data_IF_111533164219
#
_entry.id   IF_111533164219
#
_cell.length_a   1.000
_cell.length_b   1.000
_cell.length_c   1.000
_cell.angle_alpha   90.00
_cell.angle_beta   90.00
_cell.angle_gamma   90.00
#
_symmetry.space_group_name_H-M   'P 1'
#
loop_
_entity.id
_entity.type
_entity.pdbx_description
1 polymer ?
#
# COMPACT_ATOMS: atom_id res chain seq x y z
N UNK A 1 -8.37 -8.75 19.88
CA UNK A 1 -9.58 -9.11 18.70
C UNK A 1 -9.40 -10.25 18.12
N UNK A 2 -9.70 -11.23 18.56
CA UNK A 2 -9.13 -12.66 17.84
C UNK A 2 -10.07 -12.72 16.26
N UNK A 3 -9.51 -12.54 15.53
CA UNK A 3 -10.24 -12.88 14.44
C UNK A 3 -11.08 -14.25 13.60
N UNK A 4 -11.73 -15.10 15.29
CA UNK A 4 -12.21 -16.26 15.03
C UNK A 4 -13.97 -16.08 14.51
N UNK A 5 -14.71 -15.28 14.30
CA UNK A 5 -15.90 -15.10 14.81
C UNK A 5 -16.47 -14.23 13.26
N UNK A 6 -15.71 -14.63 11.56
CA UNK A 6 -16.47 -14.19 10.66
C UNK A 6 -16.79 -15.82 10.49
N UNK A 7 -17.86 -15.93 10.15
CA UNK A 7 -18.57 -17.58 10.35
C UNK A 7 -17.69 -17.33 8.24
N UNK A 8 -17.69 -18.32 7.84
CA UNK A 8 -17.72 -18.73 6.62
C UNK A 8 -18.70 -18.99 5.84
N UNK A 9 -18.88 -17.90 4.52
CA UNK A 9 -19.76 -18.02 3.86
C UNK A 9 -19.82 -19.91 3.43
N UNK A 10 -20.69 -20.34 3.27
CA UNK A 10 -20.58 -22.10 2.84
C UNK A 10 -19.71 -22.07 1.54
N UNK A 11 -18.87 -23.02 1.80
CA UNK A 11 -17.37 -23.08 0.68
C UNK A 11 -18.37 -24.90 -0.12
N UNK A 12 -18.83 -23.92 -1.22
CA UNK A 12 -18.16 -25.16 -2.14
C UNK A 12 -17.41 -25.09 -1.95
N UNK A 13 -16.46 -25.94 -1.24
CA UNK A 13 -14.64 -26.03 -1.34
C UNK A 13 -14.54 -26.93 -2.84
N UNK A 14 -14.81 -25.83 -3.48
CA UNK A 14 -13.11 -26.13 -4.74
C UNK A 14 -12.11 -25.41 -4.17
N UNK A 15 -10.93 -25.90 -4.20
CA UNK A 15 -9.81 -25.04 -3.57
C UNK A 15 -9.58 -24.49 -5.19
N UNK A 16 -9.86 -23.11 -5.46
CA UNK A 16 -9.69 -22.53 -6.13
C UNK A 16 -9.14 -22.04 -6.39
N UNK A 17 -7.56 -22.74 -7.65
CA UNK A 17 -6.37 -21.74 -7.56
C UNK A 17 -6.43 -21.17 -8.70
N UNK A 18 -6.44 -19.81 -7.73
CA UNK A 18 -5.92 -18.48 -8.53
C UNK A 18 -4.96 -18.25 -9.24
N UNK A 19 -4.53 -18.41 -10.53
CA UNK A 19 -3.15 -18.15 -11.42
C UNK A 19 -2.55 -16.83 -11.59
N UNK A 20 -3.95 -16.36 -11.87
CA UNK A 20 -3.61 -14.98 -12.31
C UNK A 20 -4.51 -13.64 -11.64
N UNK A 21 -3.67 -13.31 -10.50
CA UNK A 21 -4.71 -12.07 -9.99
C UNK A 21 -4.61 -10.62 -9.83
N UNK A 22 -5.35 -9.77 -10.46
CA UNK A 22 -5.55 -8.08 -10.52
C UNK A 22 -5.83 -7.75 -8.98
N UNK A 23 -4.59 -6.99 -8.59
CA UNK A 23 -4.53 -6.40 -7.54
C UNK A 23 -4.84 -5.02 -7.69
N UNK A 24 -5.67 -4.10 -7.41
CA UNK A 24 -6.68 -2.73 -7.86
C UNK A 24 -5.79 -1.86 -6.53
N UNK A 25 -4.98 -0.91 -6.61
CA UNK A 25 -4.51 -0.27 -5.42
C UNK A 25 -4.14 0.77 -5.80
N UNK A 26 -4.72 1.58 -6.92
CA UNK A 26 -3.72 2.88 -7.41
C UNK A 26 -2.94 4.24 -6.17
N UNK A 27 -3.81 4.71 -5.32
CA UNK A 27 -3.38 5.11 -4.29
C UNK A 27 -3.84 5.36 -2.68
N UNK A 28 -3.53 5.94 -1.89
CA UNK A 28 -2.70 6.81 -1.76
C UNK A 28 -1.04 6.36 -1.36
N UNK A 29 -0.06 6.62 -0.83
CA UNK A 29 1.18 6.07 -0.56
C UNK A 29 0.96 5.12 0.78
N UNK A 30 0.16 6.09 1.79
CA UNK A 30 0.00 4.66 3.09
C UNK A 30 -0.59 3.41 2.39
N UNK A 31 -1.84 4.21 1.76
CA UNK A 31 -2.85 3.17 1.36
C UNK A 31 -1.90 1.79 0.51
N UNK A 32 -1.62 2.29 -0.28
CA UNK A 32 -0.55 1.42 -0.61
C UNK A 32 0.52 0.27 0.15
N UNK A 33 1.12 0.93 1.10
CA UNK A 33 1.65 0.11 1.99
C UNK A 33 0.52 -0.62 3.01
N UNK A 34 -0.52 0.07 3.36
CA UNK A 34 -1.06 -1.32 4.00
C UNK A 34 -1.92 -2.10 3.47
N UNK A 35 -1.93 -2.03 2.08
CA UNK A 35 -2.02 -3.23 1.36
C UNK A 35 -1.00 -4.37 0.90
N UNK A 36 0.00 -4.21 1.26
CA UNK A 36 1.58 -5.17 1.20
C UNK A 36 0.94 -6.25 2.18
N UNK A 37 -0.11 -6.54 3.13
CA UNK A 37 -0.39 -7.50 4.09
C UNK A 37 -1.05 -8.64 3.07
N UNK A 38 -2.40 -7.64 2.34
CA UNK A 38 -3.05 -8.60 1.28
C UNK A 38 -1.85 -9.43 0.40
N UNK A 39 -1.05 -8.99 0.14
CA UNK A 39 -0.04 -9.95 -0.95
C UNK A 39 0.61 -10.68 -0.88
N UNK A 40 0.85 -10.44 0.56
CA UNK A 40 1.88 -11.34 1.58
C UNK A 40 0.67 -12.68 1.50
N UNK A 41 -0.31 -12.55 1.89
CA UNK A 41 -1.39 -13.19 2.55
C UNK A 41 -2.11 -14.26 1.45
N UNK A 42 -2.48 -13.54 0.07
CA UNK A 42 -2.66 -14.06 -1.04
C UNK A 42 -1.17 -14.91 -1.58
N UNK A 43 -0.13 -14.93 -1.80
CA UNK A 43 0.84 -15.20 -2.14
C UNK A 43 1.62 -16.50 -1.11
N UNK A 44 1.13 -16.52 0.19
CA UNK A 44 1.54 -17.55 0.96
C UNK A 44 0.14 -18.69 1.08
N UNK A 45 -1.23 -18.45 0.69
CA UNK A 45 -2.49 -19.31 0.24
C UNK A 45 -1.96 -20.23 -1.30
N UNK A 46 -1.19 -18.91 -2.45
CA UNK A 46 -1.53 -19.29 -3.68
C UNK A 46 0.28 -18.95 -4.11
N UNK A 47 0.94 -19.48 -3.89
CA UNK A 47 2.93 -19.63 -4.00
C UNK A 47 2.86 -19.50 -5.21
N UNK A 48 2.08 -19.66 -6.08
CA UNK A 48 2.47 -20.02 -7.85
C UNK A 48 1.38 -18.78 -8.66
N UNK A 49 0.76 -18.39 -7.80
CA UNK A 49 0.16 -17.25 -8.40
C UNK A 49 0.51 -15.83 -9.17
N UNK A 50 -0.13 -15.68 -10.20
CA UNK A 50 0.96 -14.58 -10.84
C UNK A 50 0.24 -12.95 -10.26
N UNK A 51 0.53 -12.32 -9.38
CA UNK A 51 0.15 -11.08 -8.95
C UNK A 51 0.53 -9.94 -9.90
N UNK A 52 -0.44 -9.24 -10.64
CA UNK A 52 -0.07 -7.76 -11.26
C UNK A 52 -0.80 -6.39 -10.62
N UNK A 53 -0.04 -5.94 -10.24
CA UNK A 53 -0.75 -4.60 -9.01
C UNK A 53 -1.20 -3.68 -10.00
N UNK A 54 -2.44 -2.76 -10.29
CA UNK A 54 -2.40 -1.64 -10.56
C UNK A 54 -2.29 -0.74 -10.01
N UNK A 55 -1.08 -0.05 -10.56
CA UNK A 55 -0.79 1.68 -9.16
C UNK A 55 -0.36 2.71 -9.86
N UNK A 56 -0.47 4.14 -9.30
CA UNK A 56 -0.43 5.43 -9.94
C UNK A 56 1.10 5.13 -10.30
N UNK A 57 1.48 5.83 -11.76
CA UNK A 57 3.06 5.87 -12.13
C UNK A 57 3.91 6.04 -11.04
N UNK A 58 3.90 7.17 -10.02
CA UNK A 58 4.65 7.57 -9.13
C UNK A 58 4.65 6.64 -7.97
N UNK A 59 3.70 6.03 -7.57
CA UNK A 59 3.81 4.46 -6.66
C UNK A 59 5.00 2.92 -7.34
N UNK A 60 5.19 3.38 -8.60
CA UNK A 60 5.14 2.08 -9.01
C UNK A 60 6.64 1.70 -8.81
N UNK A 61 7.50 2.19 -8.24
CA UNK A 61 8.54 1.77 -7.85
C UNK A 61 8.51 1.35 -6.03
N UNK A 62 7.38 1.54 -5.46
CA UNK A 62 7.29 1.52 -4.37
C UNK A 62 7.17 0.27 -4.29
N UNK A 63 5.92 -0.26 -5.67
CA UNK A 63 5.11 -1.49 -5.26
C UNK A 63 5.95 -2.41 -5.80
N UNK A 64 6.95 -2.42 -6.97
CA UNK A 64 7.93 -3.01 -7.49
C UNK A 64 8.84 -3.30 -6.39
N UNK A 65 8.89 -2.98 -5.10
CA UNK A 65 9.75 -3.65 -4.25
C UNK A 65 8.83 -4.36 -2.92
N UNK A 66 7.78 -4.30 -3.06
CA UNK A 66 6.59 -5.37 -2.77
C UNK A 66 7.10 -6.50 -2.96
N UNK A 67 7.20 -7.95 -1.95
CA UNK A 67 7.54 -9.18 -2.24
C UNK A 67 6.33 -9.84 -2.73
N UNK A 68 6.07 -10.63 -3.54
CA UNK A 68 5.13 -10.91 -4.37
C UNK A 68 4.43 -10.51 -5.07
N UNK A 69 4.60 -9.34 -5.43
CA UNK A 69 4.12 -8.73 -6.63
C UNK A 69 4.93 -9.48 -8.01
N UNK A 70 4.50 -9.78 -8.97
CA UNK A 70 4.70 -10.34 -10.10
C UNK A 70 4.71 -9.14 -11.32
N UNK A 71 4.36 -8.67 -11.39
CA UNK A 71 4.04 -7.26 -12.34
C UNK A 71 3.65 -5.99 -11.74
N UNK A 72 3.94 -4.66 -11.97
CA UNK A 72 3.51 -3.66 -11.87
C UNK A 72 2.93 -2.96 -13.25
N UNK A 73 1.38 -2.82 -12.95
CA UNK A 73 0.75 -2.05 -14.02
C UNK A 73 0.83 -0.42 -13.72
N UNK A 74 1.55 0.26 -13.88
CA UNK A 74 1.21 1.74 -13.88
C UNK A 74 0.38 2.50 -14.82
N UNK A 75 -0.52 2.84 -13.79
CA UNK A 75 -1.80 3.96 -14.30
C UNK A 75 -1.37 5.49 -14.29
N UNK A 76 -1.73 6.53 -14.83
CA UNK A 76 -1.67 7.80 -15.02
C UNK A 76 -2.57 8.37 -15.93
N UNK A 77 -2.51 9.72 -16.10
CA UNK A 77 -3.52 10.19 -17.02
C UNK A 77 -5.03 10.84 -16.81
N UNK A 78 -5.74 11.10 -17.47
CA UNK A 78 -6.88 11.46 -17.51
C UNK A 78 -8.00 10.33 -18.01
N UNK A 79 -9.60 10.42 -17.64
CA UNK A 79 -10.42 9.28 -17.70
C UNK A 79 -10.09 8.38 -18.67
N UNK A 80 -10.13 9.25 -20.09
CA UNK A 80 -9.98 8.28 -21.31
C UNK A 80 -8.79 7.61 -21.46
N UNK A 81 -7.52 7.77 -20.95
CA UNK A 81 -6.03 6.88 -20.38
C UNK A 81 -6.67 6.09 -19.96
N UNK A 82 -7.69 6.10 -18.39
CA UNK A 82 -7.80 4.67 -17.83
C UNK A 82 -8.58 4.21 -18.28
N UNK A 83 -9.39 4.27 -18.97
CA UNK A 83 -10.40 3.32 -19.62
C UNK A 83 -9.85 2.59 -21.18
N UNK A 84 -9.05 2.96 -21.55
CA UNK A 84 -7.78 2.60 -22.74
C UNK A 84 -6.91 1.66 -22.13
N UNK A 85 -6.47 1.98 -20.93
CA UNK A 85 -5.47 0.83 -19.94
C UNK A 85 -6.68 -0.46 -19.35
N UNK A 86 -7.71 -0.10 -18.99
CA UNK A 86 -8.22 -0.85 -18.74
C UNK A 86 -8.82 -1.94 -19.83
N UNK A 87 -8.72 -1.76 -20.56
CA UNK A 87 -9.14 -1.98 -21.82
C UNK A 87 -8.22 -3.42 -21.85
N UNK A 88 -6.89 -2.52 -21.67
CA UNK A 88 -5.55 -3.87 -22.20
C UNK A 88 -5.19 -4.85 -21.28
N UNK A 89 -5.62 -4.53 -20.50
CA UNK A 89 -5.86 -5.82 -19.07
C UNK A 89 -6.54 -6.73 -19.44
N UNK A 90 -7.72 -6.36 -19.98
CA UNK A 90 -8.32 -8.04 -20.30
C UNK A 90 -7.98 -9.02 -21.15
N UNK A 91 -6.41 -8.80 -22.27
CA UNK A 91 -5.54 -9.59 -22.91
C UNK A 91 -4.96 -10.50 -21.59
N UNK A 92 -4.49 -9.55 -20.57
CA UNK A 92 -4.13 -10.48 -19.33
C UNK A 92 -4.46 -11.60 -19.10
N UNK A 93 -6.00 -11.84 -19.44
CA UNK A 93 -6.98 -13.15 -18.48
C UNK A 93 -6.45 -13.19 -17.45
N UNK A 94 -7.36 -12.29 -16.33
CA UNK A 94 -7.20 -12.21 -15.18
C UNK A 94 -8.11 -13.59 -14.68
N UNK A 95 -8.19 -14.25 -14.09
CA UNK A 95 -9.22 -15.06 -13.06
C UNK A 95 -9.56 -14.52 -11.74
N UNK A 96 -9.10 -13.64 -11.17
CA UNK A 96 -9.24 -12.91 -9.79
C UNK A 96 -8.99 -11.36 -9.91
N UNK A 97 -10.07 -10.53 -9.64
CA UNK A 97 -9.72 -9.19 -9.93
C UNK A 97 -10.11 -8.43 -8.21
N UNK A 98 -9.37 -8.05 -7.80
CA UNK A 98 -9.27 -7.03 -6.29
C UNK A 98 -8.97 -6.37 -6.53
N UNK A 99 -10.67 -5.25 -6.13
CA UNK A 99 -10.01 -3.76 -5.54
C UNK A 99 -10.09 -3.21 -4.49
N UNK A 100 -9.11 -3.01 -3.99
CA UNK A 100 -8.55 -2.24 -2.56
C UNK A 100 -9.07 -0.76 -2.46
N UNK A 101 -9.44 -0.45 -3.64
CA UNK A 101 -9.64 1.49 -4.34
C UNK A 101 -11.27 1.60 -3.86
N UNK A 102 -12.16 0.68 -4.11
CA UNK A 102 -13.64 1.46 -4.19
C UNK A 102 -13.95 2.55 -4.44
N UNK A 103 -13.75 3.15 -5.75
CA UNK A 103 -14.00 4.07 -6.32
C UNK A 103 -14.52 3.67 -8.03
N UNK A 104 -15.27 4.83 -8.59
CA UNK A 104 -15.60 4.56 -9.90
C UNK A 104 -14.48 3.69 -10.83
N UNK A 105 -13.25 4.53 -11.10
CA UNK A 105 -12.62 4.32 -11.87
C UNK A 105 -11.47 2.67 -11.96
N UNK A 106 -11.57 2.80 -10.14
CA UNK A 106 -11.09 1.19 -10.35
C UNK A 106 -11.53 0.05 -10.37
N UNK A 107 -13.31 0.39 -9.88
CA UNK A 107 -14.76 -0.58 -10.35
C UNK A 107 -14.47 -0.97 -11.72
N UNK A 108 -14.13 0.19 -12.62
CA UNK A 108 -14.23 0.21 -14.16
C UNK A 108 -12.88 -1.11 -14.70
N UNK A 109 -11.50 -0.56 -14.19
CA UNK A 109 -10.13 -0.95 -14.23
C UNK A 109 -10.76 -3.11 -13.90
N UNK A 110 -11.51 -3.39 -12.67
CA UNK A 110 -12.17 -4.77 -12.08
C UNK A 110 -13.16 -5.07 -13.28
N UNK A 111 -14.08 -4.55 -14.03
CA UNK A 111 -14.77 -4.94 -14.70
C UNK A 111 -14.63 -4.99 -15.85
N UNK A 112 -13.44 -4.26 -16.81
CA UNK A 112 -13.05 -4.43 -18.34
C UNK A 112 -11.82 -5.57 -17.62
N UNK A 113 -10.73 -5.64 -16.64
CA UNK A 113 -10.19 -7.11 -16.87
C UNK A 113 -10.93 -7.99 -17.34
N UNK A 114 -12.42 -7.81 -17.27
CA UNK A 114 -13.09 -9.83 -17.54
C UNK A 114 -12.44 -11.02 -16.91
N UNK A 115 -11.97 -10.63 -15.47
CA UNK A 115 -11.84 -11.22 -14.62
C UNK A 115 -13.03 -12.28 -14.16
N UNK A 116 -13.63 -13.74 -14.19
CA UNK A 116 -14.82 -13.67 -13.86
C UNK A 116 -15.20 -13.50 -12.16
N UNK A 117 -13.97 -13.82 -11.57
CA UNK A 117 -14.14 -13.39 -9.83
C UNK A 117 -13.55 -11.98 -10.11
N UNK A 118 -14.58 -10.58 -9.41
CA UNK A 118 -13.78 -9.36 -9.23
C UNK A 118 -14.64 -9.34 -7.57
N UNK A 119 -13.81 -8.38 -6.83
CA UNK A 119 -14.20 -9.00 -5.74
C UNK A 119 -13.42 -7.40 -4.83
N UNK A 120 -14.59 -6.16 -4.39
CA UNK A 120 -13.99 -5.08 -3.58
C UNK A 120 -15.31 -5.16 -2.37
N UNK A 121 -15.61 -4.19 -2.02
CA UNK A 121 -16.06 -3.41 -0.83
C UNK A 121 -17.46 -3.09 -0.80
N UNK A 122 -18.70 -3.76 -0.24
CA UNK A 122 -19.81 -3.18 -0.49
C UNK A 122 -20.32 -1.83 -0.37
N UNK A 123 -19.06 -1.21 0.88
CA UNK A 123 -19.20 0.19 0.96
C UNK A 123 -18.71 0.93 0.11
N UNK A 124 -18.34 0.65 -0.92
CA UNK A 124 -17.35 1.37 -2.45
C UNK A 124 -18.04 2.51 -2.70
N UNK A 125 -17.48 3.62 -3.06
CA UNK A 125 -18.14 4.91 -3.44
C UNK A 125 -18.11 5.07 -5.09
N UNK A 126 -18.90 5.64 -5.18
CA UNK A 126 -19.22 6.43 -6.70
C UNK A 126 -19.57 4.98 -7.79
N UNK A 127 -20.69 4.14 -7.12
CA UNK A 127 -21.11 3.24 -7.73
C UNK A 127 -20.15 2.01 -7.99
N UNK A 128 -18.62 1.34 -7.77
CA UNK A 128 -18.13 0.91 -7.79
C UNK A 128 -18.39 -0.41 -7.77
N UNK A 129 -19.14 -0.82 -6.29
CA UNK A 129 -19.44 -2.20 -6.36
C UNK A 129 -20.37 -2.93 -7.27
N UNK A 130 -20.91 -2.15 -8.29
CA UNK A 130 -21.67 -2.59 -9.35
C UNK A 130 -20.72 -3.48 -10.61
N UNK A 131 -19.47 -3.27 -10.68
CA UNK A 131 -18.46 -3.76 -10.82
C UNK A 131 -17.98 -5.04 -10.57
N UNK A 132 -18.54 -5.64 -9.29
CA UNK A 132 -17.83 -7.01 -8.06
C UNK A 132 -18.80 -7.58 -8.47
N UNK A 133 -18.64 -8.83 -8.71
CA UNK A 133 -19.23 -10.20 -8.71
C UNK A 133 -19.28 -10.25 -6.95
N UNK A 134 -18.90 -10.20 -5.86
CA UNK A 134 -18.57 -10.58 -4.70
C UNK A 134 -18.29 -9.44 -3.98
N UNK A 135 -19.07 -9.04 -2.88
CA UNK A 135 -19.08 -7.99 -2.13
C UNK A 135 -18.60 -8.02 -0.84
N UNK A 136 -17.63 -7.35 -0.33
CA UNK A 136 -17.30 -7.73 1.31
C UNK A 136 -17.98 -6.69 2.42
N UNK A 137 -18.48 -6.56 2.90
CA UNK A 137 -19.36 -6.30 4.32
C UNK A 137 -17.61 -5.68 4.95
N UNK A 138 -17.54 -4.09 5.46
CA UNK A 138 -17.18 -3.65 6.50
C UNK A 138 -17.71 -3.13 7.84
N UNK A 139 -17.57 -4.28 8.48
CA UNK A 139 -17.76 -3.86 10.13
C UNK A 139 -18.45 -2.34 10.55
N UNK A 140 -16.91 -1.70 10.54
CA UNK A 140 -16.89 -0.52 11.06
C UNK A 140 -16.68 0.56 10.42
N UNK A 141 -16.70 1.72 9.93
CA UNK A 141 -15.91 2.83 9.57
C UNK A 141 -15.16 3.20 9.87
N UNK A 142 -14.36 2.85 11.41
CA UNK A 142 -13.05 2.99 11.88
C UNK A 142 -12.37 2.06 11.99
N UNK A 143 -12.89 1.14 10.84
CA UNK A 143 -11.46 -0.19 10.67
C UNK A 143 -10.25 -0.21 10.48
N UNK A 144 -9.18 -0.06 10.96
CA UNK A 144 -8.04 0.14 10.10
C UNK A 144 -7.85 -0.56 8.80
N UNK A 145 -7.66 0.45 8.23
CA UNK A 145 -7.24 0.22 6.99
C UNK A 145 -6.57 -1.32 6.44
N UNK A 146 -5.53 -1.70 7.11
CA UNK A 146 -4.97 -2.80 7.62
C UNK A 146 -5.94 -4.27 6.91
N UNK A 147 -6.62 -4.00 8.26
CA UNK A 147 -7.73 -4.83 8.71
C UNK A 147 -9.02 -5.27 7.51
N UNK A 148 -9.31 -3.81 7.16
CA UNK A 148 -10.21 -3.47 6.37
C UNK A 148 -9.80 -4.37 4.77
N UNK A 149 -8.76 -4.22 4.33
CA UNK A 149 -7.97 -5.03 3.23
C UNK A 149 -8.02 -6.37 3.09
N UNK A 150 -7.58 -6.98 4.66
CA UNK A 150 -7.47 -8.27 4.70
C UNK A 150 -8.88 -9.11 4.79
N UNK A 151 -10.06 -7.97 5.12
CA UNK A 151 -11.49 -8.92 5.00
C UNK A 151 -11.67 -9.78 3.85
N UNK A 152 -10.69 -8.59 2.54
CA UNK A 152 -10.65 -9.40 0.99
C UNK A 152 -10.40 -10.61 1.36
N UNK A 153 -9.24 -10.47 1.81
CA UNK A 153 -8.46 -11.64 1.51
C UNK A 153 -9.46 -12.80 2.32
N UNK A 154 -10.02 -12.95 3.58
CA UNK A 154 -10.56 -14.10 4.18
C UNK A 154 -11.79 -13.75 3.57
N UNK A 155 -12.00 -13.26 2.99
CA UNK A 155 -13.36 -13.34 2.10
C UNK A 155 -13.34 -14.62 0.39
N UNK A 156 -11.74 -14.40 0.13
CA UNK A 156 -11.53 -15.45 -0.79
C UNK A 156 -11.17 -16.34 -0.33
N UNK A 157 -11.26 -16.78 1.67
CA UNK A 157 -10.90 -18.47 1.73
C UNK A 157 -9.39 -18.47 2.18
N UNK A 158 -8.63 -17.23 1.98
CA UNK A 158 -7.34 -16.91 2.27
C UNK A 158 -6.92 -17.05 4.01
N UNK A 159 -6.28 -18.11 4.56
CA UNK A 159 -5.85 -18.43 5.98
C UNK A 159 -4.68 -17.15 6.22
N UNK A 160 -5.60 -15.91 7.21
CA UNK A 160 -5.03 -14.82 7.72
C UNK A 160 -4.54 -15.91 9.18
N UNK A 161 -2.96 -15.97 9.25
CA UNK A 161 -2.21 -16.42 10.36
C UNK A 161 -1.41 -15.06 10.93
N UNK A 162 -1.18 -15.06 12.19
CA UNK A 162 -0.32 -14.12 12.52
C UNK A 162 -0.44 -12.81 12.69
N UNK A 163 0.36 -11.95 13.16
CA UNK A 163 0.67 -10.55 12.59
C UNK A 163 0.67 -10.50 11.18
N UNK A 164 -0.64 -8.99 10.41
CA UNK A 164 0.20 -8.65 9.43
C UNK A 164 1.49 -8.14 8.76
N UNK A 165 1.70 -9.19 7.19
CA UNK A 165 3.18 -9.03 6.91
C UNK A 165 4.08 -8.22 6.21
N UNK A 166 4.58 -7.26 6.22
CA UNK A 166 4.61 -5.77 5.38
C UNK A 166 6.02 -6.42 4.57
N UNK A 167 6.19 -7.15 3.52
CA UNK A 167 7.48 -7.97 2.76
C UNK A 167 7.78 -6.59 1.78
N UNK A 168 9.09 -6.76 1.95
CA UNK A 168 9.74 -4.83 1.41
C UNK A 168 11.05 -5.41 1.24
N UNK A 169 11.73 -5.51 -0.15
CA UNK A 169 12.46 -5.73 -1.13
C UNK A 169 13.57 -4.65 -0.62
N UNK A 170 14.59 -3.79 0.29
CA UNK A 170 15.85 -3.12 0.21
C UNK A 170 17.04 -4.15 -0.76
N UNK A 171 16.96 -2.40 -1.57
CA UNK A 171 17.93 -3.52 -2.59
C UNK A 171 19.76 -3.01 -1.84
N UNK A 172 20.59 -3.60 -2.20
CA UNK A 172 21.76 -3.19 -1.84
C UNK A 172 22.54 -2.45 -2.52
N UNK A 173 21.89 -1.98 -3.85
CA UNK A 173 22.15 0.01 -4.37
C UNK A 173 21.43 0.82 -3.56
N UNK A 174 20.11 0.40 -3.17
CA UNK A 174 19.84 1.64 -1.63
C UNK A 174 19.94 2.05 -0.34
N UNK A 175 20.66 0.64 0.06
CA UNK A 175 21.41 0.48 1.06
C UNK A 175 23.04 1.48 1.14
N UNK A 176 23.64 1.00 -0.25
CA UNK A 176 25.07 1.83 -0.73
C UNK A 176 24.63 3.66 -0.21
N UNK A 177 23.37 3.70 -1.30
CA UNK A 177 23.32 4.73 -1.33
C UNK A 177 23.02 5.60 -0.16
N UNK A 178 22.31 4.84 0.36
CA UNK A 178 22.19 5.64 2.06
C UNK A 178 23.26 5.88 3.13
N UNK A 179 24.01 4.70 3.32
CA UNK A 179 25.29 4.43 3.82
C UNK A 179 26.46 6.02 3.20
N UNK A 180 26.14 5.70 2.19
CA UNK A 180 27.29 7.24 1.72
C UNK A 180 26.56 8.41 2.07
N UNK A 181 25.44 9.09 2.14
CA UNK A 181 24.09 9.86 2.26
C UNK A 181 24.94 10.05 3.95
N UNK A 182 24.94 9.26 4.55
CA UNK A 182 25.20 9.34 6.48
C UNK A 182 26.25 9.74 6.08
N UNK A 183 27.65 8.78 5.51
CA UNK A 183 29.16 9.55 5.88
C UNK A 183 29.37 10.73 5.10
N UNK A 184 28.43 10.83 4.15
CA UNK A 184 28.66 12.28 3.73
C UNK A 184 28.28 13.48 4.67
N UNK A 185 27.70 13.22 5.58
CA UNK A 185 27.10 14.26 6.62
C UNK A 185 28.00 13.63 8.13
N UNK A 186 28.83 13.34 8.16
CA UNK A 186 29.48 12.79 9.38
C UNK A 186 29.24 11.97 10.06
N UNK A 187 27.94 11.06 9.72
CA UNK A 187 27.11 10.29 10.19
C UNK A 187 27.24 8.84 10.46
N UNK A 188 26.74 7.70 10.81
CA UNK A 188 27.21 6.15 10.50
C UNK A 188 25.46 5.65 10.47
N UNK A 189 25.34 4.58 9.55
CA UNK A 189 24.09 4.06 9.76
C UNK A 189 24.13 2.48 11.03
N UNK A 190 25.35 2.60 11.43
CA UNK A 190 25.62 1.24 12.17
C UNK A 190 25.82 1.89 14.06
N UNK A 191 25.24 3.54 14.09
CA UNK A 191 24.89 3.47 15.45
C UNK A 191 23.28 4.26 15.32
N UNK A 192 22.75 4.18 16.58
CA UNK A 192 21.29 4.23 16.61
C UNK A 192 21.19 6.07 15.97
N UNK A 193 20.20 6.00 14.82
CA UNK A 193 19.92 7.57 14.62
C UNK A 193 18.01 7.48 14.72
N UNK A 194 18.16 8.59 14.35
CA UNK A 194 16.09 8.59 14.60
C UNK A 194 16.08 9.52 12.97
N UNK A 195 14.64 8.76 12.60
CA UNK A 195 14.05 9.47 11.63
C UNK A 195 12.94 10.88 11.85
N UNK A 196 12.82 11.63 11.44
CA UNK A 196 11.95 13.04 11.54
C UNK A 196 11.18 13.41 10.55
N UNK A 197 9.99 13.04 10.28
CA UNK A 197 9.09 13.33 9.79
C UNK A 197 8.43 14.75 9.98
N UNK A 198 8.61 16.01 9.28
CA UNK A 198 7.78 17.02 9.63
C UNK A 198 6.84 17.79 9.23
N UNK A 199 6.74 17.38 8.19
CA UNK A 199 5.42 17.51 7.54
C UNK A 199 4.02 16.21 6.96
N UNK A 200 2.82 16.39 7.08
CA UNK A 200 2.17 15.99 6.28
C UNK A 200 1.06 16.76 5.47
N UNK A 201 0.33 15.76 4.36
CA UNK A 201 -0.88 16.27 3.22
C UNK A 201 -1.31 17.71 3.48
N UNK A 202 -2.31 17.27 5.30
CA UNK A 202 -2.93 18.46 5.75
C UNK A 202 -2.94 19.13 6.18
N UNK A 203 -2.60 20.32 6.52
CA UNK A 203 -2.26 21.22 7.16
C UNK A 203 -2.32 20.99 9.18
N UNK A 204 -3.85 20.53 9.06
CA UNK A 204 -4.40 20.23 10.23
C UNK A 204 -3.80 19.31 10.90
N UNK A 205 -2.78 18.73 10.42
CA UNK A 205 -1.85 17.18 10.63
C UNK A 205 -0.71 17.78 11.18
N UNK A 206 -0.07 18.87 10.65
CA UNK A 206 1.19 19.42 10.89
C UNK A 206 1.09 20.03 12.03
N UNK A 207 2.57 19.46 12.34
CA UNK A 207 3.08 20.43 13.77
C UNK A 207 3.94 21.95 13.47
N UNK A 208 4.06 22.33 14.50
CA UNK A 208 4.87 23.69 14.63
C UNK A 208 6.05 23.36 14.38
N UNK A 209 6.91 24.32 13.88
CA UNK A 209 8.23 24.28 13.12
C UNK A 209 8.90 24.59 14.46
N UNK A 210 8.54 25.48 15.26
CA UNK A 210 8.85 25.65 16.45
C UNK A 210 9.09 24.29 17.80
N UNK A 211 7.87 23.51 17.60
CA UNK A 211 7.80 22.38 18.56
C UNK A 211 8.61 20.97 18.40
N UNK A 212 9.17 20.99 17.02
CA UNK A 212 9.83 19.65 16.17
C UNK A 212 11.18 20.44 16.63
N UNK A 213 11.67 22.22 16.62
CA UNK A 213 13.13 22.39 16.99
C UNK A 213 13.36 22.01 18.67
N UNK A 214 11.97 22.15 19.34
CA UNK A 214 12.26 21.96 20.86
C UNK A 214 12.80 20.38 21.08
N UNK A 215 12.48 19.65 20.26
CA UNK A 215 12.50 18.14 20.34
C UNK A 215 14.00 18.00 20.04
N UNK A 216 14.39 18.49 18.61
CA UNK A 216 15.42 18.18 17.96
C UNK A 216 16.32 18.82 19.21
N UNK A 217 16.42 19.85 19.29
CA UNK A 217 17.57 20.29 21.10
C UNK A 217 17.46 19.48 22.23
N UNK A 218 16.51 18.65 22.46
CA UNK A 218 16.05 18.02 23.72
C UNK A 218 16.75 16.70 23.01
N UNK A 219 16.77 16.09 21.75
CA UNK A 219 17.15 14.74 21.59
C UNK A 219 19.01 15.02 21.24
N UNK A 220 19.47 16.36 21.19
CA UNK A 220 20.58 16.94 21.11
C UNK A 220 21.35 16.54 22.46
N UNK A 221 20.77 17.44 22.99
CA UNK A 221 21.25 17.26 24.71
C UNK A 221 20.84 15.94 25.44
N UNK A 222 19.63 15.00 24.88
CA UNK A 222 20.14 13.67 25.65
C UNK A 222 21.58 12.87 24.66
N UNK A 223 22.03 13.50 23.58
CA UNK A 223 22.99 12.35 23.11
C UNK A 223 22.59 10.92 22.26
N UNK A 224 21.12 11.61 21.76
CA UNK A 224 20.26 10.26 21.11
C UNK A 224 20.62 9.97 20.10
N UNK A 225 22.09 10.50 19.06
CA UNK A 225 22.13 10.06 18.03
C UNK A 225 21.95 11.42 16.78
N UNK A 226 22.31 11.15 15.56
CA UNK A 226 21.75 12.15 14.54
C UNK A 226 20.60 12.27 14.31
N UNK A 227 19.75 13.30 14.42
CA UNK A 227 18.18 12.62 13.47
C UNK A 227 18.40 13.29 12.21
N UNK A 228 17.52 12.49 11.27
CA UNK A 228 17.60 12.43 9.91
C UNK A 228 16.18 12.70 9.62
N UNK A 229 15.81 13.84 8.81
CA UNK A 229 14.50 14.67 8.86
C UNK A 229 14.21 13.81 7.14
N UNK A 230 12.95 13.29 7.17
CA UNK A 230 12.73 12.53 6.05
C UNK A 230 11.42 13.60 5.60
N UNK A 231 10.94 13.46 3.83
CA UNK A 231 10.10 14.23 3.64
C UNK A 231 10.20 14.33 1.61
N UNK A 232 9.44 14.81 1.49
CA UNK A 232 9.21 14.94 0.08
C UNK A 232 9.70 16.19 0.01
N UNK A 233 10.21 16.26 -1.73
CA UNK A 233 10.92 17.61 -2.26
C UNK A 233 9.82 19.03 -1.79
N UNK A 234 8.83 18.65 -1.74
CA UNK A 234 8.30 19.80 -1.50
C UNK A 234 8.45 20.01 0.41
N UNK A 235 8.76 19.62 0.83
CA UNK A 235 9.11 19.75 2.32
C UNK A 235 10.54 20.33 2.80
N UNK A 236 11.05 20.60 1.96
CA UNK A 236 12.35 21.08 1.97
C UNK A 236 12.28 22.43 2.68
N UNK A 237 11.27 23.31 2.52
CA UNK A 237 11.18 24.61 2.88
C UNK A 237 11.00 24.59 4.52
N UNK A 238 10.04 23.62 5.00
CA UNK A 238 10.22 23.44 6.28
C UNK A 238 11.08 22.56 6.92
N UNK A 239 11.73 21.69 6.19
CA UNK A 239 12.96 20.87 6.56
C UNK A 239 14.51 22.03 6.96
N UNK A 240 14.07 23.13 5.94
CA UNK A 240 15.63 23.89 5.97
C UNK A 240 15.24 25.18 7.28
N UNK A 241 14.00 25.40 7.32
CA UNK A 241 13.59 26.15 8.45
C UNK A 241 13.97 25.48 9.90
N UNK A 242 14.07 24.22 10.06
CA UNK A 242 14.45 23.81 11.05
C UNK A 242 15.57 23.72 11.79
N UNK A 243 16.97 24.02 10.73
CA UNK A 243 17.99 24.40 10.87
C UNK A 243 18.16 25.73 11.23
N UNK A 244 17.73 26.78 10.89
CA UNK A 244 17.40 27.91 11.41
C UNK A 244 16.62 28.39 12.69
N UNK A 245 16.40 27.56 13.27
CA UNK A 245 15.62 27.95 14.59
C UNK A 245 16.15 27.65 15.94
#
# INVERSE_FOLDING_TARGET
MQFADVLPIESRSSTLNHSRILLIKPSSLGDIVHAFPVVSALKAQWPGAHLTWVVKRQWAELVERAEGVDRVWPVEGTAGSWFKQAWALRAERFDLAIDLQGLFRSGVLAGLSGAPIRIGFANGREGSPWFYTRRVEVPTAEMHAVDRYLLVAGALGVRLQGSPQFRFKILDADMAMVRELFRSKGASLDQPWIAMNVSARWPTKRWFPGSFAAVLDRLHQEGCGPVVVIGSAGDRHDAEQLRTL
#
